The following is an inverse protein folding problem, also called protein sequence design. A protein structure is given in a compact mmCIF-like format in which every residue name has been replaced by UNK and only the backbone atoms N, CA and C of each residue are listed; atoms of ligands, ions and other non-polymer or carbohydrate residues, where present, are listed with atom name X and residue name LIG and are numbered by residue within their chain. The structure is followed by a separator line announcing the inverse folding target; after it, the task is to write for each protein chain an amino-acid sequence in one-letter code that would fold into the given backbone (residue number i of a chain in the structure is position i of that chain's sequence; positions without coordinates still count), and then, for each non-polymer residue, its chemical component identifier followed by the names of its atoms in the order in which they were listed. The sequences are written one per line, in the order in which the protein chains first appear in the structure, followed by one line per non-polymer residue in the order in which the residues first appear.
data_IF_512942810412
#
_entry.id   IF_512942810412
#
_cell.length_a   1.000
_cell.length_b   1.000
_cell.length_c   1.000
_cell.angle_alpha   90.00
_cell.angle_beta   90.00
_cell.angle_gamma   90.00
#
_symmetry.space_group_name_H-M   'P 1'
#
loop_
_entity.id
_entity.type
_entity.pdbx_description
1 polymer ?
#
# COMPACT_ATOMS: atom_id res chain seq x y z
N UNK A 1 21.80 -14.80 9.29
CA UNK A 1 20.69 -14.60 8.60
C UNK A 1 21.30 -14.73 7.05
N UNK A 2 19.69 -15.94 6.93
CA UNK A 2 19.89 -16.15 5.27
C UNK A 2 18.62 -15.55 4.78
N UNK A 3 19.02 -14.93 3.66
CA UNK A 3 17.65 -14.41 2.67
C UNK A 3 17.48 -15.30 1.84
N UNK A 4 18.28 -16.35 1.59
CA UNK A 4 18.03 -17.12 0.17
C UNK A 4 16.67 -17.41 0.14
N UNK A 5 15.62 -17.74 -0.74
CA UNK A 5 14.44 -18.10 -1.00
C UNK A 5 14.20 -19.35 -0.78
N UNK A 6 13.71 -20.36 -0.17
CA UNK A 6 13.30 -21.53 0.13
C UNK A 6 12.66 -22.05 -1.27
N UNK A 7 12.80 -23.34 -1.96
CA UNK A 7 12.45 -23.41 -3.08
C UNK A 7 11.39 -23.70 -3.84
N UNK A 8 10.35 -22.88 -2.89
CA UNK A 8 8.87 -23.14 -3.26
C UNK A 8 8.50 -21.43 -3.31
N UNK A 9 9.56 -20.41 -2.84
CA UNK A 9 9.21 -19.27 -3.03
C UNK A 9 9.86 -19.01 -4.10
N UNK A 10 11.17 -19.49 -4.71
CA UNK A 10 11.95 -19.51 -6.20
C UNK A 10 10.54 -20.01 -7.08
N UNK A 11 10.31 -21.23 -6.89
CA UNK A 11 8.88 -21.32 -7.13
C UNK A 11 7.97 -20.54 -8.14
N UNK A 12 7.11 -19.92 -6.47
CA UNK A 12 6.33 -18.78 -6.91
C UNK A 12 6.34 -17.76 -7.46
N UNK A 13 8.08 -17.23 -7.33
CA UNK A 13 8.65 -16.12 -7.89
C UNK A 13 8.43 -16.14 -9.77
N UNK A 14 9.40 -16.89 -9.78
CA UNK A 14 9.37 -17.88 -11.07
C UNK A 14 7.98 -18.09 -11.77
N UNK A 15 7.03 -18.11 -11.27
CA UNK A 15 5.80 -18.27 -11.79
C UNK A 15 5.12 -16.59 -11.95
N UNK A 16 5.06 -15.66 -10.90
CA UNK A 16 4.70 -14.36 -11.09
C UNK A 16 5.99 -13.87 -12.12
N UNK A 17 7.42 -14.02 -12.37
CA UNK A 17 7.63 -13.40 -13.13
C UNK A 17 7.15 -13.66 -14.76
N UNK A 18 6.81 -15.11 -14.68
CA UNK A 18 6.21 -15.19 -16.50
C UNK A 18 4.99 -14.90 -16.53
N UNK A 19 3.96 -14.90 -15.64
CA UNK A 19 3.18 -13.84 -15.46
C UNK A 19 3.05 -12.97 -15.73
N UNK A 20 4.02 -11.98 -15.21
CA UNK A 20 4.36 -10.89 -15.30
C UNK A 20 4.62 -10.53 -16.73
N UNK A 21 5.30 -11.60 -17.68
CA UNK A 21 6.25 -10.89 -18.96
C UNK A 21 4.77 -11.06 -19.76
N UNK A 22 4.10 -12.26 -19.58
CA UNK A 22 2.93 -12.57 -20.85
C UNK A 22 1.81 -11.63 -20.53
N UNK A 23 1.03 -11.49 -19.15
CA UNK A 23 0.28 -11.14 -19.21
C UNK A 23 -0.26 -9.62 -18.56
N UNK A 24 1.16 -9.03 -17.45
CA UNK A 24 0.98 -7.67 -17.39
C UNK A 24 1.71 -6.69 -17.79
N UNK A 25 2.65 -7.02 -18.14
CA UNK A 25 3.39 -5.86 -19.03
C UNK A 25 3.01 -5.42 -20.71
N UNK A 26 2.91 -6.31 -21.47
CA UNK A 26 1.85 -6.54 -22.57
C UNK A 26 0.25 -5.30 -22.19
N UNK A 27 -0.45 -5.76 -20.89
CA UNK A 27 -1.16 -4.82 -21.09
C UNK A 27 -0.97 -3.71 -20.35
N UNK A 28 0.14 -3.07 -19.82
CA UNK A 28 0.81 -1.67 -19.14
C UNK A 28 -0.75 -1.02 -19.60
N UNK A 29 -0.83 -0.25 -20.75
CA UNK A 29 -1.03 0.70 -21.47
C UNK A 29 -2.51 0.61 -21.56
N UNK A 30 -2.67 -0.57 -21.95
CA UNK A 30 -4.26 -1.03 -21.96
C UNK A 30 -5.27 -0.58 -20.69
N UNK A 31 -4.57 -0.76 -19.74
CA UNK A 31 -5.30 -0.48 -18.01
C UNK A 31 -6.11 0.88 -18.33
N UNK A 32 -4.65 2.06 -18.66
CA UNK A 32 -5.07 3.01 -18.62
C UNK A 32 -5.97 3.76 -19.52
N UNK A 33 -5.28 2.92 -21.13
CA UNK A 33 -6.74 3.46 -22.04
C UNK A 33 -8.00 2.78 -21.99
N UNK A 34 -8.41 2.01 -21.29
CA UNK A 34 -9.78 1.51 -21.10
C UNK A 34 -10.51 2.49 -19.54
N UNK A 35 -9.80 3.09 -18.78
CA UNK A 35 -10.14 4.03 -17.89
C UNK A 35 -10.19 5.47 -18.66
N UNK A 36 -9.35 5.84 -20.03
CA UNK A 36 -9.63 7.06 -20.74
C UNK A 36 -10.92 7.03 -20.99
N UNK A 37 -10.80 6.08 -21.91
CA UNK A 37 -11.96 5.25 -22.91
C UNK A 37 -13.58 5.57 -22.31
N UNK A 38 -13.35 4.92 -20.87
CA UNK A 38 -14.87 4.62 -20.53
C UNK A 38 -15.61 6.28 -20.17
N UNK A 39 -14.38 7.13 -19.94
CA UNK A 39 -15.13 8.93 -19.67
C UNK A 39 -15.08 8.80 -18.64
N UNK A 40 -14.66 8.05 -17.51
CA UNK A 40 -14.76 7.87 -15.85
C UNK A 40 -13.58 7.53 -15.11
N UNK A 41 -13.11 8.39 -14.55
CA UNK A 41 -11.47 8.18 -14.18
C UNK A 41 -11.62 6.78 -12.91
N UNK A 42 -12.26 6.71 -12.53
CA UNK A 42 -12.66 5.64 -11.46
C UNK A 42 -13.58 4.24 -11.96
N UNK A 43 -13.41 4.29 -13.39
CA UNK A 43 -13.74 3.22 -14.10
C UNK A 43 -12.73 2.06 -13.78
N UNK A 44 -13.42 0.73 -13.43
CA UNK A 44 -12.64 -0.40 -13.38
C UNK A 44 -12.09 -1.38 -14.22
N UNK A 45 -11.10 -0.65 -14.79
CA UNK A 45 -10.23 -1.87 -16.36
C UNK A 45 -11.08 -2.87 -16.07
N UNK A 46 -11.45 -3.45 -17.77
CA UNK A 46 -12.00 -4.64 -17.82
C UNK A 46 -10.69 -5.84 -17.97
N UNK A 47 -9.20 -5.33 -18.32
CA UNK A 47 -8.13 -6.17 -18.50
C UNK A 47 -7.78 -6.72 -16.99
N UNK A 48 -8.45 -6.23 -15.70
CA UNK A 48 -8.03 -6.67 -14.53
C UNK A 48 -9.37 -7.70 -14.19
N UNK A 49 -10.41 -7.57 -14.84
CA UNK A 49 -11.34 -9.00 -14.79
C UNK A 49 -10.97 -10.11 -15.39
N UNK A 50 -10.23 -9.58 -16.53
CA UNK A 50 -9.51 -11.05 -17.11
C UNK A 50 -8.26 -11.47 -16.32
N UNK A 51 -7.47 -10.54 -15.51
CA UNK A 51 -6.16 -11.64 -15.32
C UNK A 51 -6.47 -11.85 -14.13
N UNK A 52 -7.74 -11.21 -13.27
CA UNK A 52 -7.68 -12.23 -11.75
C UNK A 52 -8.04 -13.50 -11.88
N UNK A 53 -9.00 -14.13 -12.49
CA UNK A 53 -8.84 -15.14 -12.69
C UNK A 53 -8.30 -16.00 -13.25
N UNK A 54 -6.94 -15.43 -14.01
CA UNK A 54 -5.53 -16.04 -14.50
C UNK A 54 -5.10 -16.32 -13.42
N UNK A 55 -4.64 -15.25 -12.48
CA UNK A 55 -3.77 -15.34 -11.46
C UNK A 55 -4.09 -16.35 -10.47
N UNK A 56 -5.40 -16.00 -10.04
CA UNK A 56 -6.32 -17.11 -9.27
C UNK A 56 -6.21 -18.63 -9.74
N UNK A 57 -6.20 -18.94 -11.50
CA UNK A 57 -5.82 -20.22 -11.66
C UNK A 57 -4.58 -21.07 -11.34
N UNK A 58 -3.40 -19.85 -11.35
CA UNK A 58 -2.43 -20.04 -11.76
C UNK A 58 -1.60 -20.23 -9.75
N UNK A 59 -2.50 -20.23 -8.85
CA UNK A 59 -2.22 -20.10 -7.88
C UNK A 59 -1.26 -19.02 -7.39
N UNK A 60 -1.75 -17.61 -7.83
CA UNK A 60 -0.61 -16.37 -7.57
C UNK A 60 -1.65 -15.64 -6.64
N UNK A 61 -3.14 -16.12 -5.65
CA UNK A 61 -4.04 -15.18 -5.06
C UNK A 61 -3.33 -15.26 -3.41
N UNK A 62 -3.65 -14.02 -2.89
CA UNK A 62 -3.87 -13.70 -1.62
C UNK A 62 -2.12 -13.83 -1.12
N UNK A 63 -1.00 -13.89 -2.18
CA UNK A 63 0.27 -14.32 -2.25
C UNK A 63 0.74 -13.57 -0.37
N UNK A 64 0.04 -12.29 0.22
CA UNK A 64 0.61 -11.69 1.29
C UNK A 64 0.07 -12.11 2.66
N UNK A 65 -1.05 -12.97 2.63
CA UNK A 65 -1.90 -13.56 3.89
C UNK A 65 -0.81 -14.51 4.76
N UNK A 66 -0.36 -14.68 5.77
CA UNK A 66 0.47 -15.41 6.59
C UNK A 66 -0.78 -16.35 7.54
N UNK A 67 -1.38 -16.15 7.03
CA UNK A 67 -2.39 -16.98 7.84
C UNK A 67 -3.01 -18.10 6.90
N UNK A 68 -2.59 -19.82 7.22
CA UNK A 68 -2.81 -21.10 5.79
C UNK A 68 -4.42 -20.99 5.97
N UNK A 69 -5.33 -20.38 6.90
CA UNK A 69 -6.53 -20.68 6.68
C UNK A 69 -7.41 -19.99 5.64
N UNK A 70 -6.42 -19.02 5.46
CA UNK A 70 -7.11 -17.83 4.47
C UNK A 70 -6.13 -17.70 3.41
N UNK A 71 -5.10 -18.23 3.72
CA UNK A 71 -4.03 -17.48 2.02
C UNK A 71 -2.94 -18.77 2.05
N UNK A 72 -1.45 -18.61 1.61
CA UNK A 72 -0.47 -19.45 1.24
C UNK A 72 -0.10 -19.69 2.21
N UNK A 73 0.07 -18.71 3.49
CA UNK A 73 0.59 -19.15 4.71
C UNK A 73 2.22 -18.95 4.60
N UNK A 74 2.51 -17.39 3.45
CA UNK A 74 4.02 -17.17 3.61
C UNK A 74 3.98 -16.00 4.71
N UNK A 75 5.64 -16.51 4.88
CA UNK A 75 6.00 -15.20 5.99
C UNK A 75 5.98 -13.98 5.82
N UNK A 76 6.53 -12.70 6.06
CA UNK A 76 6.65 -11.60 5.30
C UNK A 76 8.11 -11.88 4.81
N UNK A 77 9.16 -12.19 5.41
CA UNK A 77 10.54 -12.61 4.48
C UNK A 77 9.96 -13.54 2.96
N UNK A 78 9.18 -14.42 3.25
CA UNK A 78 9.47 -14.77 1.96
C UNK A 78 7.83 -14.46 0.98
N UNK A 79 6.94 -13.37 1.71
CA UNK A 79 6.36 -12.48 0.43
C UNK A 79 6.92 -11.75 -0.10
N UNK A 80 8.20 -11.05 -0.09
CA UNK A 80 9.03 -9.57 0.22
C UNK A 80 9.36 -10.17 -1.43
N UNK A 81 10.18 -11.06 -2.04
CA UNK A 81 10.54 -10.90 -3.40
C UNK A 81 9.43 -10.89 -4.39
N UNK A 82 7.97 -11.90 -4.03
CA UNK A 82 6.50 -11.66 -5.07
C UNK A 82 6.04 -10.30 -4.69
N UNK A 83 6.03 -9.45 -3.63
CA UNK A 83 5.88 -8.38 -3.92
C UNK A 83 6.40 -7.18 -4.19
N UNK A 84 7.97 -7.55 -4.59
CA UNK A 84 9.16 -6.75 -5.25
C UNK A 84 8.41 -6.88 -6.55
N UNK A 85 8.44 -7.92 -6.94
CA UNK A 85 8.06 -8.40 -8.60
C UNK A 85 6.48 -7.31 -9.03
N UNK A 86 5.47 -7.76 -7.87
CA UNK A 86 4.18 -7.10 -8.25
C UNK A 86 4.59 -5.53 -8.60
N UNK A 87 5.25 -4.68 -7.09
CA UNK A 87 5.85 -3.88 -7.31
C UNK A 87 6.38 -2.93 -8.99
N UNK A 88 6.94 -4.12 -9.52
CA UNK A 88 7.47 -2.79 -11.17
C UNK A 88 6.31 -2.28 -11.49
N UNK A 89 4.80 -2.72 -11.79
CA UNK A 89 3.56 -1.92 -12.57
C UNK A 89 2.93 -1.90 -11.16
N UNK A 90 2.32 -0.52 -11.36
CA UNK A 90 1.57 0.17 -10.21
C UNK A 90 0.48 -0.70 -9.57
N UNK A 91 -0.26 -1.03 -11.01
CA UNK A 91 -1.67 -1.98 -10.67
C UNK A 91 -1.81 -3.29 -10.34
N UNK A 92 0.08 -4.11 -10.80
CA UNK A 92 -0.46 -5.10 -10.62
C UNK A 92 -0.71 -6.40 -9.77
N UNK A 93 -0.39 -5.32 -8.41
CA UNK A 93 -0.75 -6.15 -7.07
C UNK A 93 -2.45 -6.17 -6.95
N UNK A 94 -2.87 -5.54 -7.58
CA UNK A 94 -4.46 -6.05 -7.65
C UNK A 94 -4.89 -7.01 -8.46
N UNK A 95 -3.97 -7.28 -9.49
CA UNK A 95 -4.51 -8.34 -10.32
C UNK A 95 -4.21 -9.78 -9.73
N UNK A 96 -3.32 -10.00 -8.34
CA UNK A 96 -3.21 -11.05 -7.30
C UNK A 96 -3.73 -11.15 -6.12
N UNK A 97 -4.62 -9.52 -5.95
CA UNK A 97 -5.80 -9.41 -4.79
C UNK A 97 -4.23 -9.14 -3.32
N UNK A 98 -3.44 -8.86 -4.01
CA UNK A 98 -2.50 -8.02 -2.89
C UNK A 98 -2.18 -6.55 -2.90
N UNK A 99 -3.36 -5.94 -3.27
CA UNK A 99 -2.90 -3.93 -3.81
C UNK A 99 -3.36 -3.81 -1.54
N UNK A 100 -2.88 -2.73 -1.47
CA UNK A 100 -3.80 -2.04 -0.63
C UNK A 100 -4.63 -1.07 -0.93
N UNK A 101 -5.50 -0.43 -0.47
CA UNK A 101 -5.92 -1.15 1.36
C UNK A 101 -6.38 -2.57 1.60
N UNK A 102 -6.98 -3.30 0.76
CA UNK A 102 -7.36 -4.25 1.15
C UNK A 102 -6.34 -5.45 1.88
N UNK A 103 -5.43 -5.57 1.33
CA UNK A 103 -4.03 -6.47 2.26
C UNK A 103 -4.06 -5.86 3.88
N UNK A 104 -4.16 -5.06 3.96
CA UNK A 104 -4.24 -4.44 5.67
C UNK A 104 -5.37 -4.49 5.77
N UNK A 105 -6.21 -4.48 5.39
CA UNK A 105 -7.46 -4.76 5.91
C UNK A 105 -7.88 -5.84 6.09
N UNK A 106 -7.48 -6.85 5.27
CA UNK A 106 -7.90 -8.09 5.12
C UNK A 106 -7.27 -8.73 6.49
N UNK A 107 -6.07 -8.76 6.58
CA UNK A 107 -5.25 -8.66 7.83
C UNK A 107 -5.51 -8.65 9.10
N UNK A 108 -6.53 -7.62 8.72
CA UNK A 108 -6.73 -7.02 10.43
C UNK A 108 -8.04 -7.44 10.49
N UNK A 109 -8.98 -8.12 9.54
CA UNK A 109 -10.24 -8.95 9.40
C UNK A 109 -9.76 -10.11 9.86
N UNK A 110 -9.01 -10.65 9.89
CA UNK A 110 -8.23 -12.10 9.99
C UNK A 110 -7.60 -12.36 11.90
N UNK A 111 -7.40 -10.95 12.25
CA UNK A 111 -7.06 -11.11 13.35
C UNK A 111 -8.13 -10.90 14.10
N UNK A 112 -8.65 -9.68 14.27
CA UNK A 112 -9.69 -8.94 14.86
C UNK A 112 -11.61 -9.36 14.51
N UNK A 113 -11.88 -9.62 13.44
CA UNK A 113 -13.02 -9.70 13.50
C UNK A 113 -13.68 -11.15 14.06
N UNK A 114 -15.06 -10.82 14.03
CA UNK A 114 -16.05 -12.49 14.30
C UNK A 114 -16.16 -13.13 13.60
N UNK A 115 -16.49 -14.75 13.70
CA UNK A 115 -16.70 -15.14 12.63
C UNK A 115 -18.09 -14.38 11.82
N UNK A 116 -18.81 -13.83 12.02
CA UNK A 116 -19.69 -13.65 11.83
C UNK A 116 -19.35 -12.12 10.55
N UNK A 117 -18.53 -11.48 11.27
CA UNK A 117 -17.77 -9.88 10.26
C UNK A 117 -17.03 -10.96 9.37
N UNK A 118 -16.34 -12.06 9.36
CA UNK A 118 -15.52 -12.57 8.60
C UNK A 118 -16.17 -13.23 7.59
N UNK A 119 -17.20 -13.99 7.72
CA UNK A 119 -18.27 -14.50 6.56
C UNK A 119 -18.82 -13.11 5.87
N UNK A 120 -19.06 -12.38 6.50
CA UNK A 120 -20.09 -10.98 5.62
C UNK A 120 -18.71 -10.28 4.71
N UNK A 121 -17.89 -9.99 5.56
CA UNK A 121 -16.54 -9.04 5.07
C UNK A 121 -14.84 -9.25 4.72
N UNK A 122 -14.76 -10.39 5.04
CA UNK A 122 -13.54 -10.90 5.01
C UNK A 122 -13.36 -12.05 3.86
N UNK A 123 -14.13 -13.18 4.01
CA UNK A 123 -14.68 -13.83 2.28
C UNK A 123 -14.46 -13.52 0.90
N UNK A 124 -15.71 -12.08 1.25
CA UNK A 124 -15.72 -11.47 -0.36
C UNK A 124 -14.32 -10.71 -0.30
N UNK A 125 -14.06 -10.34 0.19
CA UNK A 125 -12.72 -9.35 0.03
C UNK A 125 -11.12 -10.94 -0.25
N UNK A 126 -11.38 -11.62 0.51
CA UNK A 126 -10.29 -13.07 0.12
C UNK A 126 -10.79 -13.64 -1.45
N UNK A 127 -11.74 -13.59 -2.05
CA UNK A 127 -12.42 -13.58 -3.45
C UNK A 127 -12.25 -13.49 -4.26
N UNK A 128 -11.80 -11.63 -4.05
CA UNK A 128 -11.99 -10.16 -4.65
C UNK A 128 -13.45 -10.18 -5.37
N UNK A 129 -14.27 -10.29 -4.84
CA UNK A 129 -15.50 -10.00 -4.76
C UNK A 129 -15.98 -8.19 -4.81
N UNK A 130 -15.27 -8.62 -3.64
CA UNK A 130 -15.70 -6.70 -3.16
C UNK A 130 -13.99 -6.18 -3.01
N UNK A 131 -14.15 -4.74 -2.69
CA UNK A 131 -13.14 -3.89 -2.50
C UNK A 131 -13.19 -2.96 -0.58
N UNK A 132 -12.28 -3.10 -0.19
CA UNK A 132 -12.52 -1.97 1.45
C UNK A 132 -11.49 -0.91 1.02
N UNK A 133 -12.10 0.01 2.36
CA UNK A 133 -11.35 1.01 2.65
C UNK A 133 -11.08 1.50 3.49
N UNK A 134 -9.86 2.87 4.16
CA UNK A 134 -9.54 2.63 5.49
C UNK A 134 -9.38 3.70 5.61
N UNK A 135 -10.06 4.59 6.35
CA UNK A 135 -10.61 5.77 6.84
C UNK A 135 -10.56 6.29 8.11
N UNK A 136 -8.99 6.86 8.43
CA UNK A 136 -8.57 7.11 9.53
C UNK A 136 -8.07 8.61 9.92
N UNK A 137 -7.04 9.17 9.24
CA UNK A 137 -7.08 10.27 8.14
C UNK A 137 -8.13 11.62 8.30
N UNK A 138 -8.08 12.82 9.08
CA UNK A 138 -8.74 14.21 8.91
C UNK A 138 -8.27 14.99 8.27
N UNK A 139 -9.15 16.33 7.44
CA UNK A 139 -8.58 16.98 6.94
C UNK A 139 -8.10 18.27 7.91
N UNK A 140 -8.86 18.52 9.22
CA UNK A 140 -8.43 19.26 10.01
C UNK A 140 -7.72 18.96 10.83
N UNK A 141 -7.05 17.84 11.36
CA UNK A 141 -6.12 17.21 12.42
C UNK A 141 -5.13 16.93 11.43
N UNK A 142 -3.80 16.22 12.31
CA UNK A 142 -2.23 16.10 12.03
C UNK A 142 -2.47 14.91 11.78
N UNK A 143 -2.45 14.42 10.61
CA UNK A 143 -2.24 12.84 9.76
C UNK A 143 -1.68 12.26 10.84
N UNK A 144 -0.69 12.94 11.52
CA UNK A 144 0.96 12.34 11.93
C UNK A 144 0.41 11.63 13.44
N UNK A 145 -0.30 12.10 14.05
CA UNK A 145 -1.25 12.17 15.06
C UNK A 145 -2.24 11.40 15.04
N UNK A 146 -2.48 10.53 14.81
CA UNK A 146 -3.78 9.76 14.96
C UNK A 146 -4.45 9.95 16.66
N UNK A 147 -4.18 10.46 17.20
CA UNK A 147 -4.93 10.58 18.57
C UNK A 147 -5.41 11.91 18.85
N UNK A 148 -5.54 12.65 17.81
CA UNK A 148 -6.10 14.14 17.69
C UNK A 148 -7.23 14.00 16.83
N UNK A 149 -8.20 12.60 16.59
CA UNK A 149 -9.33 12.63 15.57
C UNK A 149 -10.42 13.32 16.07
N UNK A 150 -11.16 13.76 15.44
CA UNK A 150 -12.54 14.45 15.70
C UNK A 150 -13.67 14.10 15.24
N UNK A 151 -13.32 12.65 14.44
CA UNK A 151 -14.82 12.05 14.02
C UNK A 151 -15.40 11.31 15.26
N UNK A 152 -16.99 11.66 15.54
CA UNK A 152 -16.99 11.05 16.92
C UNK A 152 -17.72 9.51 16.85
N UNK A 153 -17.80 8.51 16.86
CA UNK A 153 -19.28 7.51 17.33
C UNK A 153 -19.66 7.93 18.74
N UNK A 154 -21.65 8.30 19.07
CA UNK A 154 -22.28 8.65 19.64
C UNK A 154 -22.49 7.17 20.12
N UNK A 155 -22.46 6.52 21.31
CA UNK A 155 -23.86 5.59 21.39
C UNK A 155 -25.19 5.65 21.60
N UNK A 156 -25.91 4.50 20.81
CA UNK A 156 -27.12 5.09 20.64
C UNK A 156 -27.88 2.91 21.05
N UNK A 157 -28.23 2.98 22.59
CA UNK A 157 -28.81 1.57 22.51
C UNK A 157 -28.00 0.51 22.18
N UNK A 158 -28.14 -0.30 21.05
CA UNK A 158 -27.26 -1.04 20.41
C UNK A 158 -26.44 -0.92 18.69
N UNK A 159 -26.85 0.38 18.64
CA UNK A 159 -26.02 1.24 17.51
C UNK A 159 -25.25 2.28 18.50
N UNK A 160 -24.11 2.42 17.20
CA UNK A 160 -23.36 3.92 17.17
C UNK A 160 -23.65 4.90 16.41
N UNK A 161 -23.68 6.04 16.73
CA UNK A 161 -23.95 6.88 15.02
C UNK A 161 -22.97 7.81 14.94
N UNK A 162 -22.03 7.31 13.98
CA UNK A 162 -20.52 8.35 13.41
C UNK A 162 -20.80 9.25 13.22
N UNK A 163 -20.20 10.54 13.23
CA UNK A 163 -20.32 11.76 12.59
C UNK A 163 -19.11 12.70 12.32
N UNK A 164 -18.47 13.02 11.01
CA UNK A 164 -17.50 13.61 11.07
C UNK A 164 -16.84 13.26 9.84
N UNK A 165 -15.77 13.98 9.65
CA UNK A 165 -15.00 13.90 7.84
C UNK A 165 -13.76 13.13 8.01
N UNK A 166 -13.49 12.32 7.16
CA UNK A 166 -12.34 11.40 6.80
C UNK A 166 -11.92 12.23 5.44
N UNK A 167 -10.18 12.16 5.01
CA UNK A 167 -9.82 12.20 4.04
C UNK A 167 -8.42 10.97 3.62
N UNK A 168 -8.22 10.99 2.36
CA UNK A 168 -7.38 10.26 1.72
C UNK A 168 -7.49 8.58 2.49
N UNK A 169 -9.26 8.40 2.00
CA UNK A 169 -9.74 7.61 2.47
C UNK A 169 -9.10 6.58 1.28
N UNK A 170 -7.86 5.87 1.01
CA UNK A 170 -7.63 4.97 -0.46
C UNK A 170 -8.80 3.88 -0.44
N UNK A 171 -9.10 3.52 -2.01
CA UNK A 171 -9.99 2.95 -2.82
C UNK A 171 -11.42 3.02 -2.02
N UNK A 172 -12.00 4.67 -1.56
CA UNK A 172 -12.91 4.35 -1.04
C UNK A 172 -14.18 4.50 -2.58
N UNK A 173 -13.41 4.89 -3.51
CA UNK A 173 -14.48 4.61 -5.01
C UNK A 173 -14.90 3.20 -5.23
N UNK A 174 -14.57 2.30 -4.66
CA UNK A 174 -14.56 0.80 -5.72
C UNK A 174 -14.82 -0.39 -3.87
N UNK A 175 -14.96 0.16 -2.40
CA UNK A 175 -15.13 0.22 -1.76
C UNK A 175 -16.67 0.08 -1.31
N UNK A 176 -16.89 -1.49 -0.68
CA UNK A 176 -18.07 -1.98 -0.32
C UNK A 176 -18.29 -2.26 0.98
N UNK A 177 -17.18 -1.66 2.27
CA UNK A 177 -17.03 -1.35 2.81
C UNK A 177 -15.61 -0.50 3.50
N UNK A 178 -15.99 0.37 4.45
CA UNK A 178 -14.89 1.15 4.46
C UNK A 178 -14.07 0.60 6.49
N UNK A 179 -13.54 0.46 7.14
CA UNK A 179 -13.06 0.71 7.98
C UNK A 179 -12.65 1.75 8.57
N UNK A 180 -13.64 2.33 9.27
CA UNK A 180 -13.54 3.78 9.91
C UNK A 180 -13.00 3.64 11.23
N UNK A 181 -12.26 4.68 11.56
CA UNK A 181 -11.47 5.08 13.14
C UNK A 181 -12.43 6.01 13.56
N UNK A 182 -13.10 6.17 14.66
CA UNK A 182 -13.85 7.05 15.14
C UNK A 182 -13.81 7.20 16.93
N UNK A 183 -13.51 8.68 17.45
CA UNK A 183 -13.64 8.66 18.73
C UNK A 183 -14.76 8.29 19.64
N UNK A 184 -14.46 7.16 20.68
CA UNK A 184 -15.85 6.90 21.23
C UNK A 184 -15.80 7.16 23.01
N UNK A 185 -14.44 7.57 23.54
CA UNK A 185 -14.38 7.44 25.17
C UNK A 185 -13.03 9.16 24.63
N UNK A 186 -13.95 10.26 24.69
CA UNK A 186 -12.67 11.18 24.47
C UNK A 186 -12.04 11.18 26.01
N UNK A 187 -12.70 11.20 26.65
CA UNK A 187 -12.17 11.19 28.37
C UNK A 187 -10.91 10.07 28.70
N UNK A 188 -11.26 8.67 27.80
CA UNK A 188 -10.20 7.99 28.33
C UNK A 188 -8.96 8.47 27.82
N UNK A 189 -8.00 7.52 28.98
CA UNK A 189 -6.10 7.74 28.22
C UNK A 189 -5.94 7.99 26.73
N UNK A 190 -5.13 8.35 26.45
CA UNK A 190 -4.88 8.77 24.61
C UNK A 190 -4.80 7.71 23.91
N UNK A 191 -4.14 6.35 23.93
CA UNK A 191 -4.33 5.47 22.77
C UNK A 191 -5.93 4.34 23.31
N UNK A 192 -6.43 5.03 23.81
CA UNK A 192 -7.92 4.18 24.34
C UNK A 192 -9.19 5.01 23.77
N UNK A 193 -8.97 5.91 23.19
CA UNK A 193 -9.99 7.34 22.94
C UNK A 193 -10.76 6.46 21.37
N UNK A 194 -10.21 5.86 20.90
CA UNK A 194 -10.61 5.49 19.41
C UNK A 194 -11.29 3.76 19.47
N UNK A 195 -12.82 3.63 18.09
CA UNK A 195 -12.45 2.32 17.94
C UNK A 195 -12.82 2.18 16.76
N UNK A 196 -12.62 1.08 16.04
CA UNK A 196 -12.41 0.76 14.88
C UNK A 196 -13.88 0.00 14.43
N UNK A 197 -14.59 1.22 13.45
CA UNK A 197 -15.92 -0.32 12.64
C UNK A 197 -16.07 -0.18 11.55
N UNK A 198 -16.37 -1.08 11.23
CA UNK A 198 -16.60 -1.71 9.95
C UNK A 198 -18.10 -1.04 8.89
N UNK A 199 -18.04 -0.29 8.53
CA UNK A 199 -18.99 0.71 7.78
C UNK A 199 -19.20 0.38 6.01
N UNK A 200 -20.78 -0.09 5.89
CA UNK A 200 -20.68 -0.32 4.59
C UNK A 200 -20.73 0.90 3.81
N UNK A 201 -20.21 1.36 2.53
CA UNK A 201 -20.02 2.28 2.12
C UNK A 201 -21.75 2.87 1.29
N UNK A 202 -22.28 1.93 1.38
CA UNK A 202 -24.17 2.37 1.21
C UNK A 202 -24.73 3.05 2.24
N UNK A 203 -23.86 2.58 3.29
CA UNK A 203 -24.64 3.28 4.73
C UNK A 203 -25.40 5.07 4.92
N UNK A 204 -26.65 4.79 4.76
CA UNK A 204 -27.59 6.38 5.12
C UNK A 204 -26.93 7.05 5.53
N UNK A 205 -26.27 8.23 5.37
CA UNK A 205 -25.11 8.97 5.73
C UNK A 205 -24.05 9.11 5.79
N UNK A 206 -23.32 8.01 4.53
CA UNK A 206 -22.05 7.93 4.05
C UNK A 206 -21.95 8.47 2.54
N UNK A 207 -21.17 9.92 2.48
CA UNK A 207 -20.93 10.71 0.99
C UNK A 207 -19.81 10.46 0.71
N UNK A 208 -19.28 9.96 -0.19
CA UNK A 208 -17.58 9.99 -1.02
C UNK A 208 -17.90 11.86 -1.56
N UNK A 209 -17.45 12.96 -1.00
CA UNK A 209 -17.41 13.78 -1.30
C UNK A 209 -16.64 14.71 -2.55
N UNK A 210 -15.35 13.56 -2.77
CA UNK A 210 -14.40 13.83 -4.07
C UNK A 210 -13.28 13.02 -3.80
N UNK A 211 -12.97 12.53 -4.69
CA UNK A 211 -11.59 12.29 -5.30
C UNK A 211 -10.66 13.20 -4.93
N UNK A 212 -9.57 13.02 -4.05
CA UNK A 212 -8.11 14.19 -4.06
C UNK A 212 -7.35 13.54 -5.00
N UNK A 213 -7.08 14.63 -5.74
CA UNK A 213 -6.29 14.59 -6.88
C UNK A 213 -4.91 15.20 -5.90
N UNK A 214 -3.46 13.84 -6.29
CA UNK A 214 -2.61 13.83 -5.65
C UNK A 214 -1.52 14.08 -6.75
N UNK A 215 -0.59 15.19 -6.59
CA UNK A 215 0.13 16.10 -7.57
C UNK A 215 -0.43 15.98 -9.01
N UNK A 216 -2.16 16.51 -8.77
CA UNK A 216 -2.81 16.76 -10.30
C UNK A 216 -2.92 15.43 -10.62
N UNK A 217 -3.05 14.32 -9.91
CA UNK A 217 -3.47 12.89 -10.79
C UNK A 217 -4.34 12.03 -9.67
N UNK A 218 -5.56 11.45 -10.39
CA UNK A 218 -6.79 10.88 -9.82
C UNK A 218 -6.84 9.76 -9.71
N UNK A 219 -5.94 8.85 -9.17
CA UNK A 219 -6.32 7.67 -9.16
C UNK A 219 -7.62 6.60 -9.42
N UNK A 220 -7.77 5.55 -10.02
CA UNK A 220 -9.11 4.62 -10.45
C UNK A 220 -9.79 4.28 -8.68
N UNK A 221 -8.64 4.01 -8.48
CA UNK A 221 -9.43 3.56 -6.79
C UNK A 221 -9.90 4.97 -5.59
N UNK A 222 -9.27 5.87 -6.20
CA UNK A 222 -10.23 7.53 -5.38
C UNK A 222 -8.91 7.28 -4.09
N UNK A 223 -8.04 8.25 -3.74
CA UNK A 223 -7.40 8.87 -2.34
C UNK A 223 -9.25 10.02 -1.75
N UNK A 224 -9.91 9.57 -1.02
CA UNK A 224 -11.13 9.96 -1.56
C UNK A 224 -11.41 10.56 0.31
N UNK A 225 -11.99 11.65 0.29
CA UNK A 225 -12.90 13.04 1.16
C UNK A 225 -14.18 11.81 1.33
N UNK A 226 -14.50 11.82 2.78
CA UNK A 226 -16.03 10.88 2.78
C UNK A 226 -16.41 11.98 4.02
N UNK A 227 -17.69 12.19 3.95
CA UNK A 227 -18.66 12.75 4.92
C UNK A 227 -19.54 11.56 5.64
N UNK A 228 -19.53 11.19 6.99
CA UNK A 228 -19.76 10.80 7.87
C UNK A 228 -21.31 11.77 8.56
N UNK A 229 -22.31 11.71 8.30
CA UNK A 229 -23.52 12.13 8.49
C UNK A 229 -24.29 11.49 9.47
N UNK A 230 -23.98 11.30 10.94
CA UNK A 230 -25.40 10.71 11.81
C UNK A 230 -25.49 9.37 10.97
N UNK A 231 -24.35 8.49 11.19
CA UNK A 231 -23.94 7.48 10.27
C UNK A 231 -24.36 6.29 11.61
N UNK A 232 -25.51 6.08 11.17
CA UNK A 232 -25.79 4.71 12.32
C UNK A 232 -25.51 2.75 12.20
N UNK A 233 -24.40 2.60 12.86
CA UNK A 233 -23.57 1.15 12.68
C UNK A 233 -24.21 0.60 13.82
N UNK A 234 -24.41 -0.92 13.50
CA UNK A 234 -24.48 -1.64 15.02
C UNK A 234 -23.53 -2.00 15.50
N UNK A 235 -23.77 -2.12 17.09
CA UNK A 235 -22.36 -2.61 17.75
C UNK A 235 -21.61 -3.86 17.47
N UNK A 236 -22.33 -4.73 16.85
CA UNK A 236 -21.67 -5.70 16.20
C UNK A 236 -20.69 -6.09 15.36
N UNK A 237 -20.95 -4.37 14.88
CA UNK A 237 -19.92 -4.19 13.49
C UNK A 237 -18.73 -3.41 13.93
N UNK A 238 -18.23 -3.35 14.96
CA UNK A 238 -17.47 -2.52 15.82
C UNK A 238 -16.14 -3.85 15.94
N UNK A 239 -14.71 -3.58 15.50
CA UNK A 239 -13.96 -4.18 14.74
C UNK A 239 -12.89 -4.11 15.96
N UNK A 240 -13.12 -4.96 17.14
CA UNK A 240 -12.25 -5.95 18.20
C UNK A 240 -13.24 -5.07 19.54
N UNK A 241 -12.18 -4.15 20.66
CA UNK A 241 -12.95 -3.84 21.48
C UNK A 241 -13.89 -2.21 21.82
N UNK A 242 -14.26 -1.43 22.07
CA UNK A 242 -14.36 -0.79 22.52
C UNK A 242 -13.05 0.22 23.22
N UNK A 243 -12.32 1.37 22.56
CA UNK A 243 -10.88 2.34 22.76
C UNK A 243 -10.05 1.29 22.19
N UNK A 244 -10.18 -0.17 21.32
CA UNK A 244 -9.18 -0.67 20.99
C UNK A 244 -8.63 -0.43 19.68
N UNK A 245 -9.00 0.85 18.91
CA UNK A 245 -9.36 1.27 17.57
C UNK A 245 -7.96 1.67 17.32
N UNK A 246 -7.26 1.77 18.28
CA UNK A 246 -5.81 2.99 18.07
C UNK A 246 -4.56 1.61 17.85
N UNK A 247 -4.85 0.54 18.88
CA UNK A 247 -4.07 -1.26 18.78
C UNK A 247 -4.38 -1.72 17.34
N UNK A 248 -5.64 -1.89 17.08
CA UNK A 248 -5.86 -2.43 15.95
C UNK A 248 -5.20 -2.01 14.46
N UNK A 249 -5.69 -0.38 14.79
CA UNK A 249 -4.81 0.35 13.23
C UNK A 249 -3.30 0.48 12.98
N UNK A 250 -2.78 0.15 14.44
CA UNK A 250 -1.22 -0.09 14.29
C UNK A 250 -1.15 -1.79 14.75
N UNK A 251 -1.47 -2.61 14.29
CA UNK A 251 -1.04 -4.08 14.31
C UNK A 251 -1.61 -4.26 12.30
N UNK A 252 -2.70 -3.71 12.11
CA UNK A 252 -2.77 -2.98 10.55
C UNK A 252 -1.79 -2.13 9.50
N UNK A 253 -1.02 -0.99 10.46
CA UNK A 253 0.24 -0.78 9.37
C UNK A 253 1.07 -1.09 9.85
N UNK A 254 1.51 -2.10 10.50
CA UNK A 254 2.98 -2.66 10.61
C UNK A 254 3.21 -3.33 9.06
N UNK A 255 2.64 -4.69 9.00
CA UNK A 255 2.60 -5.13 7.90
C UNK A 255 2.57 -3.98 6.29
N UNK A 256 1.51 -3.23 6.31
CA UNK A 256 1.00 -2.67 5.25
C UNK A 256 2.29 -1.90 4.74
N UNK A 257 3.23 -0.90 5.53
CA UNK A 257 4.75 -0.43 5.63
C UNK A 257 5.01 -1.29 5.07
N UNK A 258 5.59 -2.67 5.30
CA UNK A 258 6.52 -3.20 4.61
C UNK A 258 6.00 -3.76 3.41
N UNK A 259 4.91 -3.87 3.50
CA UNK A 259 4.26 -4.43 1.81
C UNK A 259 4.81 -3.20 1.06
N UNK A 260 4.68 -1.85 1.23
CA UNK A 260 4.72 -0.54 0.47
C UNK A 260 6.22 -0.57 0.17
N UNK A 261 6.91 -0.93 1.07
CA UNK A 261 8.78 -0.67 0.82
C UNK A 261 9.03 -1.97 -0.02
N UNK A 262 8.36 -3.02 0.12
CA UNK A 262 8.77 -4.00 -1.14
C UNK A 262 7.94 -3.97 -2.44
N UNK A 263 6.81 -3.45 -2.73
CA UNK A 263 6.93 -2.63 -4.23
C UNK A 263 7.44 -1.75 -4.16
N UNK A 264 7.65 -0.69 -3.41
CA UNK A 264 8.74 0.80 -3.54
C UNK A 264 10.24 0.20 -4.36
N UNK A 265 10.88 -1.23 -3.61
CA UNK A 265 11.65 -1.80 -4.06
C UNK A 265 12.24 -1.84 -5.37
N UNK A 266 10.81 -3.05 -5.94
CA UNK A 266 10.60 -3.43 -6.83
C UNK A 266 10.72 -2.50 -7.86
N UNK A 267 9.62 -1.24 -7.69
CA UNK A 267 9.20 -0.46 -8.74
C UNK A 267 10.84 0.64 -9.28
N UNK A 268 11.26 0.76 -8.19
CA UNK A 268 12.77 1.52 -8.20
C UNK A 268 13.87 0.41 -9.08
N UNK A 269 14.06 -1.35 -8.70
CA UNK A 269 14.55 -2.35 -9.87
C UNK A 269 14.04 -1.61 -10.97
N UNK A 270 12.99 -2.04 -11.77
CA UNK A 270 12.47 -1.64 -12.53
C UNK A 270 12.78 -0.36 -13.17
N UNK A 271 13.00 1.13 -12.53
CA UNK A 271 13.72 2.18 -13.10
C UNK A 271 14.97 1.75 -13.82
N UNK A 272 15.58 1.28 -12.82
CA UNK A 272 17.31 0.83 -13.15
C UNK A 272 17.27 0.34 -14.31
N UNK A 273 16.61 -1.01 -14.21
CA UNK A 273 16.25 -1.39 -15.96
C UNK A 273 15.94 -0.64 -17.09
N UNK A 274 15.11 0.25 -16.77
CA UNK A 274 14.20 1.62 -17.66
C UNK A 274 15.21 2.50 -18.25
N UNK A 275 16.77 2.71 -17.63
CA UNK A 275 17.26 3.87 -17.50
C UNK A 275 18.56 3.17 -18.03
N UNK A 276 19.21 1.86 -17.93
CA UNK A 276 19.85 1.08 -19.00
C UNK A 276 19.62 0.71 -20.14
N UNK A 277 18.30 0.22 -20.41
CA UNK A 277 17.48 0.37 -21.90
C UNK A 277 17.68 1.70 -22.66
N UNK A 278 17.25 2.52 -21.94
CA UNK A 278 17.54 3.67 -22.81
C UNK A 278 18.73 4.26 -23.04
N UNK A 279 19.67 4.39 -21.81
CA UNK A 279 20.79 4.70 -22.27
C UNK A 279 21.44 3.84 -23.27
N UNK A 280 20.99 2.57 -23.23
CA UNK A 280 22.20 1.46 -24.57
C UNK A 280 21.68 1.72 -25.73
N UNK A 281 20.31 2.36 -26.18
CA UNK A 281 19.43 2.44 -27.23
C UNK A 281 19.63 4.03 -27.27
N UNK A 282 19.68 5.10 -26.86
CA UNK A 282 19.39 6.29 -27.31
C UNK A 282 21.23 7.10 -27.71
N UNK A 283 20.49 7.71 -28.93
CA UNK A 283 21.87 8.55 -29.79
C UNK A 283 21.46 9.79 -29.31
N UNK A 284 22.94 10.22 -28.74
CA UNK A 284 23.12 11.85 -28.56
C UNK A 284 24.31 12.65 -28.90
N UNK A 285 24.56 13.34 -29.22
CA UNK A 285 25.82 14.24 -29.45
C UNK A 285 26.89 13.61 -28.78
N UNK A 286 28.22 12.78 -29.88
CA UNK A 286 28.98 12.14 -29.81
C UNK A 286 28.62 10.60 -29.20
N UNK A 287 27.63 9.95 -29.91
CA UNK A 287 27.91 8.45 -29.27
C UNK A 287 26.04 8.08 -28.83
N UNK A 288 26.39 7.34 -27.89
CA UNK A 288 25.18 6.67 -27.13
C UNK A 288 25.26 7.48 -26.16
N UNK A 289 24.36 7.49 -25.19
CA UNK A 289 23.45 8.06 -24.10
C UNK A 289 24.32 6.83 -22.96
N UNK A 290 24.70 5.84 -22.59
CA UNK A 290 25.41 5.02 -22.27
C UNK A 290 26.84 5.44 -22.33
N UNK A 291 27.15 6.08 -23.12
CA UNK A 291 29.11 6.57 -23.04
C UNK A 291 29.08 7.52 -22.44
N UNK A 292 28.21 8.01 -21.91
CA UNK A 292 28.03 9.49 -21.22
C UNK A 292 28.37 8.67 -19.30
N UNK A 293 29.49 9.27 -18.58
CA UNK A 293 29.47 9.26 -17.73
C UNK A 293 28.41 9.29 -16.56
N UNK A 294 28.17 10.75 -16.93
CA UNK A 294 27.28 10.95 -15.87
C UNK A 294 25.73 9.80 -15.67
N UNK A 295 25.77 9.74 -16.98
CA UNK A 295 24.29 8.02 -16.79
C UNK A 295 24.99 6.84 -16.49
N UNK A 296 26.05 6.85 -16.45
CA UNK A 296 26.95 5.60 -16.05
C UNK A 296 26.63 5.87 -14.18
N UNK A 297 27.41 7.08 -13.84
CA UNK A 297 26.89 6.65 -12.15
C UNK A 297 25.16 6.73 -11.97
N UNK A 298 24.61 7.59 -12.77
CA UNK A 298 23.27 7.70 -12.17
C UNK A 298 22.45 6.12 -11.97
N UNK A 299 22.75 5.50 -13.52
CA UNK A 299 22.98 3.72 -13.22
C UNK A 299 23.29 3.32 -12.30
N UNK A 300 25.02 3.40 -11.99
CA UNK A 300 25.18 2.49 -10.61
C UNK A 300 25.12 3.25 -9.44
N UNK A 301 24.27 4.15 -9.16
CA UNK A 301 24.48 4.98 -7.87
C UNK A 301 22.79 4.11 -7.79
N UNK A 302 21.92 4.36 -8.64
CA UNK A 302 20.62 3.82 -8.31
C UNK A 302 20.64 2.25 -8.26
N UNK A 303 21.79 1.31 -8.55
CA UNK A 303 22.01 0.01 -8.17
C UNK A 303 22.36 -0.11 -6.86
N UNK A 304 22.97 0.61 -6.51
CA UNK A 304 23.94 0.40 -4.82
C UNK A 304 22.26 0.94 -3.69
N UNK A 305 21.80 1.53 -4.45
CA UNK A 305 20.63 2.44 -3.42
C UNK A 305 19.71 1.50 -3.20
N UNK A 306 19.57 0.66 -4.04
CA UNK A 306 17.99 0.06 -4.40
C UNK A 306 18.49 -1.32 -3.95
N UNK A 307 19.67 -1.88 -3.76
CA UNK A 307 19.85 -3.21 -3.40
C UNK A 307 20.32 -3.39 -1.69
N UNK A 308 20.78 -1.74 -1.24
CA UNK A 308 21.20 -1.23 0.00
C UNK A 308 19.08 -1.21 0.99
N UNK A 309 18.59 -0.64 -0.33
CA UNK A 309 16.85 -0.37 0.18
C UNK A 309 16.60 -2.13 0.41
N UNK A 310 16.73 -2.66 -0.51
CA UNK A 310 16.01 -4.34 -0.86
C UNK A 310 16.70 -4.93 0.74
N UNK A 311 18.09 -4.70 0.77
CA UNK A 311 18.38 -5.72 2.48
C UNK A 311 18.05 -5.12 3.63
N UNK A 312 17.48 -3.81 3.69
CA UNK A 312 17.20 -3.42 4.82
C UNK A 312 15.71 -3.83 4.88
N UNK A 313 14.80 -3.88 3.80
CA UNK A 313 13.10 -4.34 3.84
C UNK A 313 13.35 -6.09 4.13
N UNK A 314 14.31 -6.33 3.60
CA UNK A 314 14.23 -7.97 4.06
C UNK A 314 14.67 -8.41 5.29
N UNK A 315 15.75 -7.59 5.63
CA UNK A 315 15.96 -7.33 7.79
C UNK A 315 14.61 -7.22 8.42
N UNK A 316 13.80 -6.12 7.99
CA UNK A 316 12.64 -5.71 8.26
C UNK A 316 11.70 -6.56 8.30
N UNK A 317 11.12 -7.71 7.09
CA UNK A 317 10.51 -8.39 7.18
C UNK A 317 11.38 -9.66 8.09
N UNK A 318 12.20 -9.92 8.29
CA UNK A 318 12.88 -11.45 8.75
C UNK A 318 12.53 -10.63 10.39
N UNK A 319 12.47 -9.67 10.72
CA UNK A 319 12.64 -9.02 12.54
C UNK A 319 10.99 -9.38 12.68
N UNK A 320 10.05 -9.10 11.45
CA UNK A 320 8.70 -8.90 11.86
C UNK A 320 8.50 -10.45 11.91
N UNK A 321 8.95 -11.31 11.24
CA UNK A 321 8.09 -12.92 11.27
C UNK A 321 9.21 -13.45 12.55
N UNK A 322 10.06 -13.07 13.21
CA UNK A 322 10.69 -13.49 14.18
C UNK A 322 10.70 -13.28 15.62
N UNK A 323 10.38 -12.27 15.67
CA UNK A 323 10.36 -10.86 17.04
C UNK A 323 8.53 -10.03 17.14
N UNK A 324 8.04 -10.37 16.07
CA UNK A 324 6.86 -10.19 15.86
C UNK A 324 6.79 -8.45 15.58
N UNK A 325 5.55 -7.62 14.79
CA UNK A 325 5.60 -6.34 14.84
C UNK A 325 5.53 -5.48 15.11
N UNK A 326 5.25 -5.54 16.44
CA UNK A 326 5.78 -4.62 17.93
C UNK A 326 7.17 -4.20 18.11
N UNK A 327 7.53 -5.58 18.59
CA UNK A 327 9.38 -5.40 18.65
C UNK A 327 10.24 -5.04 17.40
N UNK A 328 9.49 -5.60 16.31
CA UNK A 328 10.62 -4.74 15.34
C UNK A 328 10.30 -3.85 14.56
N UNK A 329 9.57 -3.04 15.17
CA UNK A 329 8.98 -1.25 14.67
C UNK A 329 10.35 -0.76 14.33
N UNK A 330 11.60 -0.71 14.94
CA UNK A 330 12.73 0.40 14.66
C UNK A 330 13.58 0.06 13.56
N UNK A 331 12.98 -1.79 12.80
CA UNK A 331 13.35 -1.99 11.44
C UNK A 331 12.56 -1.52 10.24
N UNK A 332 11.35 -1.97 10.56
CA UNK A 332 9.94 -1.35 10.34
C UNK A 332 10.01 0.33 9.66
N UNK A 333 10.34 0.82 11.04
CA UNK A 333 11.28 2.68 10.62
C UNK A 333 12.14 2.75 9.47
N UNK A 334 12.83 2.26 9.67
CA UNK A 334 14.46 2.59 8.93
C UNK A 334 13.87 2.11 7.50
N UNK A 335 13.17 0.74 7.18
CA UNK A 335 12.87 0.46 5.72
C UNK A 335 11.85 1.45 5.27
N UNK A 336 11.12 1.67 5.90
CA UNK A 336 9.79 2.97 5.65
C UNK A 336 10.64 4.16 4.84
N UNK A 337 11.40 5.10 5.54
CA UNK A 337 12.20 5.69 5.35
C UNK A 337 13.11 5.33 4.36
N UNK A 338 13.96 5.02 3.90
CA UNK A 338 15.18 4.09 3.14
C UNK A 338 13.96 3.75 1.77
N UNK A 339 13.66 2.56 2.07
CA UNK A 339 12.81 2.39 0.44
C UNK A 339 11.93 3.45 -0.17
N UNK A 340 11.02 4.51 0.74
CA UNK A 340 10.31 5.78 -0.18
C UNK A 340 11.22 6.70 -0.74
N UNK A 341 12.63 6.80 0.01
CA UNK A 341 13.37 7.98 -0.60
C UNK A 341 14.36 7.57 -1.81
N UNK A 342 14.90 6.37 -1.36
CA UNK A 342 15.16 5.54 -2.57
C UNK A 342 14.65 5.29 -3.95
N UNK A 343 13.17 4.94 -3.65
CA UNK A 343 12.31 5.00 -4.81
C UNK A 343 12.72 6.64 -5.25
N UNK A 344 12.30 7.28 -4.37
CA UNK A 344 11.85 9.01 -5.16
C UNK A 344 13.11 9.58 -5.92
N UNK A 345 14.59 9.12 -5.76
CA UNK A 345 15.98 9.23 -5.82
C UNK A 345 15.78 8.82 -7.33
N UNK A 346 15.62 7.42 -7.53
CA UNK A 346 15.70 6.47 -8.79
C UNK A 346 15.04 6.77 -9.24
N UNK A 347 13.62 6.70 -9.42
CA UNK A 347 12.34 7.43 -10.30
C UNK A 347 13.28 8.87 -11.26
N UNK A 348 13.42 9.63 -10.55
CA UNK A 348 14.16 10.81 -10.75
C UNK A 348 14.86 10.96 -11.37
N UNK A 349 16.14 10.31 -11.56
CA UNK A 349 17.34 9.90 -11.90
C UNK A 349 16.49 9.36 -13.79
N UNK A 350 15.94 7.87 -13.46
CA UNK A 350 15.02 7.21 -14.26
C UNK A 350 14.50 8.50 -15.69
N UNK A 351 13.66 9.83 -14.94
CA UNK A 351 13.31 10.64 -15.76
C UNK A 351 14.27 12.03 -16.37
N UNK A 352 15.08 11.62 -15.33
CA UNK A 352 16.23 12.64 -16.28
C UNK A 352 16.45 11.64 -17.51
N UNK A 353 17.13 10.70 -17.52
CA UNK A 353 17.61 9.47 -18.50
C UNK A 353 16.69 9.35 -19.77
N UNK A 354 15.57 9.74 -19.25
CA UNK A 354 14.28 9.37 -20.62
C UNK A 354 14.65 10.99 -21.00
N UNK A 355 14.48 12.09 -20.55
CA UNK A 355 14.86 13.52 -20.88
C UNK A 355 12.75 13.64 -20.68
N UNK A 356 12.57 14.51 -22.06
CA UNK A 356 10.83 15.30 -22.04
C UNK A 356 10.22 14.28 -22.20
N UNK A 357 10.77 12.85 -22.79
CA UNK A 357 9.93 11.44 -22.80
C UNK A 357 9.36 11.00 -21.26
N UNK A 358 10.45 11.04 -20.22
CA UNK A 358 10.19 10.65 -19.01
C UNK A 358 8.95 11.69 -18.18
N UNK A 359 8.72 12.79 -18.63
CA UNK A 359 7.32 13.44 -17.75
C UNK A 359 6.04 12.99 -18.67
N UNK A 360 6.24 12.22 -20.05
CA UNK A 360 4.80 11.66 -20.06
C UNK A 360 4.56 10.49 -19.58
N UNK A 361 3.10 10.04 -20.27
CA UNK A 361 2.38 9.04 -20.21
C UNK A 361 2.86 7.46 -21.20
N UNK A 362 3.89 7.84 -22.29
CA UNK A 362 4.18 7.03 -22.72
C UNK A 362 5.15 6.00 -22.36
N UNK A 363 5.43 6.68 -21.54
CA UNK A 363 6.61 5.58 -20.58
C UNK A 363 6.02 5.77 -18.89
N UNK A 364 6.06 4.51 -17.76
CA UNK A 364 5.31 4.62 -16.62
C UNK A 364 6.17 6.03 -15.85
N UNK A 365 7.20 6.27 -15.37
CA UNK A 365 8.11 7.14 -14.78
C UNK A 365 7.42 8.27 -13.89
N UNK A 366 6.53 8.92 -14.96
CA UNK A 366 5.38 9.80 -14.32
C UNK A 366 5.24 9.60 -13.47
N UNK A 367 3.75 8.81 -13.32
CA UNK A 367 3.35 7.73 -12.62
C UNK A 367 3.67 7.23 -11.21
N UNK A 368 5.17 6.71 -11.97
CA UNK A 368 5.95 6.20 -10.67
C UNK A 368 6.57 6.93 -9.63
N UNK A 369 6.77 8.39 -10.25
CA UNK A 369 7.11 9.19 -9.62
C UNK A 369 6.26 10.04 -8.45
N UNK A 370 5.07 10.11 -8.83
CA UNK A 370 3.56 10.53 -7.91
C UNK A 370 3.81 9.39 -7.06
N UNK A 371 3.81 7.98 -7.21
CA UNK A 371 3.30 7.08 -6.08
C UNK A 371 4.36 6.58 -5.40
N UNK A 372 6.24 7.26 -6.10
CA UNK A 372 6.97 7.58 -4.88
C UNK A 372 6.94 8.47 -3.27
N UNK A 373 6.45 9.23 -4.44
CA UNK A 373 6.18 11.05 -3.50
C UNK A 373 5.48 10.73 -2.69
N UNK A 374 4.52 9.78 -2.90
CA UNK A 374 3.05 9.38 -1.99
C UNK A 374 3.70 8.43 -0.46
N UNK A 375 4.22 7.94 -1.09
CA UNK A 375 5.19 6.72 -0.31
C UNK A 375 5.99 7.26 1.25
N UNK A 376 6.26 8.58 1.13
CA UNK A 376 6.87 9.28 2.34
C UNK A 376 6.08 9.95 2.94
N UNK A 377 4.61 10.32 2.86
CA UNK A 377 3.55 10.46 3.52
C UNK A 377 2.72 9.56 4.22
N UNK A 378 2.33 8.65 3.30
CA UNK A 378 1.37 7.63 3.68
C UNK A 378 1.96 6.57 4.45
N UNK A 379 0.95 5.97 5.37
CA UNK A 379 1.64 5.51 6.46
C UNK A 379 2.32 6.26 7.86
N UNK A 380 2.34 7.05 7.96
CA UNK A 380 3.29 7.72 8.77
C UNK A 380 4.53 8.26 7.88
N UNK A 381 4.91 9.81 7.93
CA UNK A 381 5.38 10.60 7.07
C UNK A 381 6.93 10.54 7.61
N UNK A 382 8.13 10.33 6.64
CA UNK A 382 9.37 10.08 7.19
C UNK A 382 9.93 10.56 8.54
N UNK A 383 9.59 11.80 8.55
CA UNK A 383 9.80 12.57 9.95
C UNK A 383 9.01 12.05 10.79
N UNK A 384 8.01 10.74 10.35
CA UNK A 384 7.54 11.12 12.28
C UNK A 384 8.65 9.61 12.58
N UNK A 385 8.79 8.77 11.52
CA UNK A 385 9.71 7.38 11.23
C UNK A 385 10.77 7.61 12.09
N UNK A 386 11.23 9.21 11.84
CA UNK A 386 12.98 9.58 11.85
C UNK A 386 13.17 9.62 13.45
N UNK A 387 12.16 10.73 14.07
CA UNK A 387 12.14 11.16 14.91
C UNK A 387 11.73 10.17 16.29
N UNK A 388 10.58 9.11 16.34
CA UNK A 388 10.62 7.95 17.09
C UNK A 388 11.75 7.00 17.13
N UNK A 389 12.60 6.61 15.73
CA UNK A 389 14.06 6.04 15.95
C UNK A 389 14.83 6.92 16.39
N UNK A 390 14.96 8.24 16.51
CA UNK A 390 16.19 9.11 17.37
C UNK A 390 15.62 9.35 19.05
N UNK A 391 14.45 9.05 19.01
CA UNK A 391 14.14 8.74 20.54
C UNK A 391 14.46 7.42 20.66
N UNK A 392 14.39 6.61 20.36
CA UNK A 392 14.81 5.18 20.60
C UNK A 392 16.19 4.93 21.06
N UNK A 393 16.89 5.50 19.82
CA UNK A 393 18.54 5.42 20.14
C UNK A 393 19.00 6.55 21.33
N UNK A 394 18.52 7.59 21.55
CA UNK A 394 18.52 8.18 22.59
C UNK A 394 18.08 7.72 23.78
N UNK A 395 16.64 7.03 24.10
CA UNK A 395 16.65 6.16 24.90
C UNK A 395 17.47 5.39 25.42
N UNK A 396 18.20 4.19 24.65
CA UNK A 396 18.88 2.96 24.70
C UNK A 396 20.30 3.62 25.39
N UNK A 397 20.85 5.00 25.67
CA UNK A 397 22.05 5.56 26.15
C UNK A 397 21.67 6.40 27.50
N UNK A 398 20.52 6.15 28.37
CA UNK A 398 20.22 6.67 29.45
C UNK A 398 19.78 5.39 30.49
#
# INVERSE_FOLDING_TARGET
MDFTPIPRVEALEKELLDFMARFVYPNERTYYEQIEASGDRHHHPEILKELKPRAKAAGLWNLFLPDPRFGPGLTNLEYAPLAAVMGRVLWASEVFNCAAPDTGNMETLVRFATPAQQERWLTPLLEGRIRSGFSMTEPMTPGSDPTQLTTRAARDGDHWVISGRKWFTTGAMHASVLLVVAVTSPEAPRHRRVSLFLVPTDAPGVTILRSVPVLGYISSSGECEVDFKDVRVPARDMLGGEGDGFSVAQARLGPGRIHHCMRAVGMADRCVELMARRAATRQVVGGLLADKQMIQDFIARSRIEVEAARFVVLHAAWKMDTVGNKAAWPEIAMAKVLAAQTACRVVDRAIQVHGGLGLTDDVPLASMYRYARILRLGDGADEVHKAKLAEHEIRRLR
#
